data_IF_174023442871
#
_entry.id   IF_174023442871
#
_cell.length_a   1.000
_cell.length_b   1.000
_cell.length_c   1.000
_cell.angle_alpha   90.00
_cell.angle_beta   90.00
_cell.angle_gamma   90.00
#
_symmetry.space_group_name_H-M   'P 1'
#
loop_
_entity.id
_entity.type
_entity.pdbx_description
1 polymer ?
#
# COMPACT_ATOMS: atom_id res chain seq x y z
N UNK A 1 22.90 -2.21 -1.20
CA UNK A 1 21.46 -2.00 -1.18
C UNK A 1 21.35 -0.90 -2.05
N UNK A 2 20.49 -1.04 -3.38
CA UNK A 2 20.29 -0.36 -4.61
C UNK A 2 18.81 0.55 -3.49
N UNK A 3 18.94 1.86 -3.30
CA UNK A 3 17.75 2.48 -3.19
C UNK A 3 16.54 2.93 -4.13
N UNK A 4 15.64 3.05 -4.24
CA UNK A 4 14.22 3.18 -5.42
C UNK A 4 14.80 3.69 -6.24
N UNK A 5 14.76 2.63 -7.56
CA UNK A 5 15.37 3.70 -8.93
C UNK A 5 14.43 4.77 -9.09
N UNK A 6 14.04 5.75 -8.46
CA UNK A 6 13.47 7.03 -9.14
C UNK A 6 14.69 7.33 -10.48
N UNK A 7 13.95 7.06 -11.51
CA UNK A 7 14.72 7.60 -12.80
C UNK A 7 14.51 9.02 -13.00
N UNK A 8 14.88 10.01 -12.09
CA UNK A 8 15.36 11.56 -12.06
C UNK A 8 16.49 12.19 -12.82
N UNK A 9 16.15 11.66 -14.32
CA UNK A 9 17.05 12.67 -15.13
C UNK A 9 16.99 13.94 -14.95
N UNK A 10 17.65 14.37 -14.03
CA UNK A 10 18.28 16.17 -13.83
C UNK A 10 18.61 16.78 -15.16
N UNK A 11 17.15 17.19 -15.82
CA UNK A 11 17.47 18.30 -16.80
C UNK A 11 17.31 19.56 -16.72
N UNK A 12 17.52 20.26 -17.83
CA UNK A 12 17.35 22.10 -17.57
C UNK A 12 17.79 22.49 -16.54
N UNK A 13 17.04 23.56 -15.89
CA UNK A 13 17.49 24.17 -14.69
C UNK A 13 17.91 23.52 -13.23
N UNK A 14 17.53 22.44 -13.25
CA UNK A 14 17.98 21.47 -12.12
C UNK A 14 19.22 21.00 -12.06
N UNK A 15 19.71 20.52 -13.45
CA UNK A 15 20.75 20.39 -14.19
C UNK A 15 21.81 21.37 -14.19
N UNK A 16 21.61 22.38 -14.48
CA UNK A 16 22.31 23.68 -13.96
C UNK A 16 22.78 24.08 -12.44
N UNK A 17 21.73 23.57 -12.01
CA UNK A 17 21.81 23.56 -10.65
C UNK A 17 22.89 22.84 -9.52
N UNK A 18 22.75 21.83 -10.14
CA UNK A 18 23.47 20.37 -9.19
C UNK A 18 24.90 20.69 -9.60
N UNK A 19 25.16 21.24 -11.26
CA UNK A 19 26.37 21.71 -11.74
C UNK A 19 27.39 22.11 -10.92
N UNK A 20 27.06 23.23 -10.32
CA UNK A 20 27.66 24.35 -9.43
C UNK A 20 28.36 23.50 -8.62
N UNK A 21 28.01 22.29 -7.92
CA UNK A 21 28.09 21.29 -6.38
C UNK A 21 28.79 20.52 -7.09
N UNK A 22 28.47 20.01 -8.51
CA UNK A 22 29.81 18.68 -9.36
C UNK A 22 31.34 19.46 -9.55
N UNK A 23 30.95 20.61 -9.23
CA UNK A 23 32.04 21.68 -9.84
C UNK A 23 33.53 21.40 -8.35
N UNK A 24 32.74 21.14 -7.20
CA UNK A 24 33.62 20.55 -6.05
C UNK A 24 33.47 19.21 -5.12
N UNK A 25 33.53 18.22 -6.07
CA UNK A 25 32.87 16.86 -5.59
C UNK A 25 34.39 16.87 -4.48
N UNK A 26 34.85 17.50 -4.15
CA UNK A 26 36.29 16.82 -2.77
C UNK A 26 36.06 18.16 -1.52
N UNK A 27 34.93 18.50 -1.54
CA UNK A 27 34.36 19.12 -0.57
C UNK A 27 34.29 18.77 0.61
N UNK A 28 35.05 18.79 1.73
CA UNK A 28 34.54 18.11 2.87
C UNK A 28 33.95 18.48 4.20
N UNK A 29 33.00 19.42 4.00
CA UNK A 29 32.49 20.54 4.31
C UNK A 29 30.91 19.61 4.82
N UNK A 30 31.19 18.92 6.17
CA UNK A 30 29.62 18.25 6.45
C UNK A 30 28.47 18.55 6.11
N UNK A 31 28.16 20.08 5.95
CA UNK A 31 26.76 20.70 5.16
C UNK A 31 26.57 20.51 3.76
N UNK A 32 27.73 20.45 3.19
CA UNK A 32 27.80 20.13 1.78
C UNK A 32 26.78 19.41 1.39
N UNK A 33 25.99 20.04 0.13
CA UNK A 33 24.61 19.05 -0.16
C UNK A 33 25.03 17.56 -0.68
N UNK A 34 26.15 17.87 -1.42
CA UNK A 34 26.69 16.33 -1.36
C UNK A 34 27.02 15.38 -1.21
N UNK A 35 27.23 15.67 0.62
CA UNK A 35 28.20 14.45 1.16
C UNK A 35 26.88 13.78 1.85
N UNK A 36 25.54 14.31 1.54
CA UNK A 36 24.64 13.53 2.43
C UNK A 36 23.27 13.58 1.59
N UNK A 37 23.33 12.35 1.07
CA UNK A 37 21.94 11.75 0.17
C UNK A 37 20.75 12.53 0.88
N UNK A 38 20.64 12.82 1.87
CA UNK A 38 19.33 13.38 2.74
C UNK A 38 18.88 14.99 2.54
N UNK A 39 20.49 15.35 2.36
CA UNK A 39 20.51 16.65 2.36
C UNK A 39 20.63 17.24 0.51
N UNK A 40 21.25 16.43 -0.24
CA UNK A 40 20.87 16.26 -2.10
C UNK A 40 19.97 16.48 -1.82
N UNK A 41 18.13 15.55 -1.16
CA UNK A 41 17.12 15.06 -1.97
C UNK A 41 16.55 16.34 -1.43
N UNK A 42 16.52 16.81 0.19
CA UNK A 42 16.04 18.03 0.63
C UNK A 42 16.04 19.10 -0.20
N UNK A 43 17.59 19.68 -0.73
CA UNK A 43 17.35 21.00 -1.19
C UNK A 43 16.61 20.90 -3.23
N UNK A 44 16.80 19.37 -3.71
CA UNK A 44 16.14 19.26 -4.65
C UNK A 44 14.80 19.25 -4.84
N UNK A 45 14.11 19.03 -3.90
CA UNK A 45 12.69 18.59 -3.41
C UNK A 45 12.66 20.66 -2.88
N UNK A 46 13.31 20.86 -2.23
CA UNK A 46 12.81 22.43 -1.64
C UNK A 46 12.97 23.28 -3.16
N UNK A 47 13.86 23.42 -3.99
CA UNK A 47 13.96 24.36 -5.16
C UNK A 47 13.36 23.72 -6.54
N UNK A 48 12.89 22.46 -6.66
CA UNK A 48 11.92 21.86 -7.83
C UNK A 48 11.06 20.97 -7.39
N UNK A 49 10.59 20.47 -6.10
CA UNK A 49 9.31 19.67 -5.87
C UNK A 49 8.02 20.78 -6.14
N UNK A 50 7.03 20.73 -6.46
CA UNK A 50 5.89 21.12 -6.88
C UNK A 50 5.27 20.78 -5.24
N UNK A 51 4.69 21.60 -4.78
CA UNK A 51 4.07 21.67 -3.36
C UNK A 51 2.74 21.28 -3.66
N UNK A 52 2.04 21.54 -4.65
CA UNK A 52 0.85 20.94 -4.86
C UNK A 52 0.73 19.75 -5.66
N UNK A 53 1.54 18.79 -6.38
CA UNK A 53 1.19 17.63 -6.16
C UNK A 53 1.70 17.29 -4.72
N UNK A 54 2.17 17.42 -3.67
CA UNK A 54 2.45 16.78 -2.59
C UNK A 54 0.96 16.98 -1.28
N UNK A 55 0.61 18.80 -1.61
CA UNK A 55 -0.56 18.90 -0.86
C UNK A 55 -2.01 17.46 -2.12
N UNK A 56 -1.70 17.04 -3.11
CA UNK A 56 -2.89 16.59 -3.39
C UNK A 56 -2.69 15.28 -3.07
N UNK A 57 -1.38 14.97 -2.96
CA UNK A 57 -1.36 13.31 -2.72
C UNK A 57 -1.48 13.27 -1.50
N UNK A 58 -1.32 14.02 -0.24
CA UNK A 58 -1.71 13.83 0.84
C UNK A 58 -3.01 14.15 1.09
N UNK A 59 -4.21 15.26 0.54
CA UNK A 59 -5.75 14.92 0.25
C UNK A 59 -6.34 13.71 -0.27
N UNK A 60 -5.41 12.93 -1.33
CA UNK A 60 -5.98 11.66 -1.91
C UNK A 60 -5.66 10.55 -0.69
N UNK A 61 -4.70 10.56 -0.28
CA UNK A 61 -4.48 9.96 1.24
C UNK A 61 -5.11 9.75 2.11
N UNK A 62 -5.93 11.05 2.39
CA UNK A 62 -6.68 11.34 3.48
C UNK A 62 -8.17 10.61 2.98
N UNK A 63 -8.21 10.22 2.11
CA UNK A 63 -10.01 9.99 1.30
C UNK A 63 -9.24 8.84 0.97
N UNK A 64 -8.65 8.00 0.65
CA UNK A 64 -7.91 6.96 -0.10
C UNK A 64 -8.79 5.84 1.35
N UNK A 65 -9.36 5.25 0.79
CA UNK A 65 -10.42 3.80 1.73
C UNK A 65 -10.71 2.75 0.77
N UNK A 66 -10.01 1.57 1.23
CA UNK A 66 -10.81 0.02 0.34
C UNK A 66 -12.17 -0.02 1.17
N UNK A 67 -12.43 -0.84 0.02
CA UNK A 67 -14.20 -1.43 0.01
C UNK A 67 -14.45 -2.44 0.95
N UNK A 68 -15.47 -2.68 1.08
CA UNK A 68 -15.68 -4.33 1.80
C UNK A 68 -15.71 -5.12 0.93
N UNK A 69 -14.90 -5.86 1.26
CA UNK A 69 -14.59 -7.27 0.39
C UNK A 69 -13.82 -6.45 -0.74
N UNK A 70 -12.81 -5.33 -1.12
CA UNK A 70 -11.89 -5.17 -2.01
C UNK A 70 -10.61 -5.59 -1.87
N UNK A 71 -9.52 -5.40 -2.73
CA UNK A 71 -8.35 -6.43 -2.81
C UNK A 71 -7.31 -5.49 -1.96
N UNK A 72 -6.77 -6.24 -0.94
CA UNK A 72 -5.46 -5.39 -0.05
C UNK A 72 -4.47 -5.10 -0.61
N UNK A 73 -3.90 -5.86 -2.09
CA UNK A 73 -2.65 -5.61 -3.01
C UNK A 73 -3.12 -4.52 -3.43
N UNK A 74 -4.33 -4.12 -4.14
CA UNK A 74 -4.44 -2.86 -4.59
C UNK A 74 -4.22 -1.66 -4.20
N UNK A 75 -4.65 -1.85 -2.84
CA UNK A 75 -4.66 -0.77 -1.58
C UNK A 75 -3.31 -0.25 -0.94
N UNK A 76 -2.86 -1.19 -0.84
CA UNK A 76 -1.21 -1.55 -0.37
C UNK A 76 -0.46 -0.51 -1.40
N UNK A 77 -0.42 -0.68 -2.62
CA UNK A 77 -0.19 -0.48 -4.41
C UNK A 77 -0.45 1.32 -4.25
N UNK A 78 -1.75 1.88 -3.69
CA UNK A 78 -2.54 3.07 -4.10
C UNK A 78 -1.67 3.74 -3.07
N UNK A 79 -1.64 3.07 -1.62
CA UNK A 79 -1.61 3.77 -0.67
C UNK A 79 0.18 3.96 -0.51
N UNK A 80 1.28 3.24 -0.95
CA UNK A 80 2.67 3.50 -0.98
C UNK A 80 2.94 4.08 -2.28
N UNK A 81 1.96 4.42 -3.30
CA UNK A 81 2.45 5.25 -4.74
C UNK A 81 2.02 6.86 -3.80
N UNK A 82 1.14 7.32 -2.92
CA UNK A 82 0.94 8.24 -2.46
C UNK A 82 1.92 8.37 -1.29
N UNK A 83 2.19 7.15 -0.39
CA UNK A 83 3.15 8.17 0.10
C UNK A 83 4.77 8.25 -0.04
N UNK A 84 5.06 8.04 -1.41
CA UNK A 84 6.42 7.70 -1.94
C UNK A 84 6.37 9.19 -2.29
N UNK A 85 4.93 10.33 -2.72
CA UNK A 85 5.06 11.56 -3.43
C UNK A 85 5.38 12.44 -2.13
N UNK A 86 4.72 12.23 -1.42
CA UNK A 86 4.37 12.99 0.23
C UNK A 86 6.00 13.08 0.73
N UNK A 87 6.45 11.18 1.14
CA UNK A 87 8.27 11.53 1.48
C UNK A 87 8.54 11.31 2.88
N UNK A 88 8.51 12.23 4.00
CA UNK A 88 8.74 12.78 4.88
C UNK A 88 7.65 12.41 5.77
N UNK A 89 6.46 11.63 5.89
CA UNK A 89 5.35 10.86 6.77
C UNK A 89 6.51 10.00 7.93
N UNK A 90 6.37 10.44 9.52
CA UNK A 90 7.04 9.27 10.53
C UNK A 90 6.11 8.16 10.51
N UNK A 91 6.87 7.00 10.93
CA UNK A 91 5.95 5.54 10.77
C UNK A 91 4.55 5.55 11.53
N UNK A 92 4.62 5.74 12.70
CA UNK A 92 3.22 6.31 13.47
C UNK A 92 1.90 7.04 12.51
N UNK A 93 2.30 7.96 11.83
CA UNK A 93 1.71 8.86 11.03
C UNK A 93 1.16 7.84 9.66
N UNK A 94 1.51 6.96 9.25
CA UNK A 94 1.85 6.20 8.11
C UNK A 94 0.47 4.85 8.70
N UNK A 95 1.10 4.32 9.73
CA UNK A 95 0.21 3.50 10.26
C UNK A 95 -1.26 3.84 10.75
N UNK A 96 -1.01 5.19 11.16
CA UNK A 96 -2.38 5.24 11.55
C UNK A 96 -3.03 5.93 10.52
N UNK A 97 -3.00 6.30 8.75
CA UNK A 97 -3.90 6.74 8.09
C UNK A 97 -4.21 5.24 6.91
N UNK A 98 -2.88 4.16 7.41
CA UNK A 98 -3.00 2.84 6.79
C UNK A 98 -4.55 2.02 7.14
N UNK A 99 -4.53 2.31 8.81
CA UNK A 99 -5.82 1.64 9.50
C UNK A 99 -6.89 2.11 9.21
N UNK A 100 -7.21 3.68 8.62
CA UNK A 100 -8.30 4.39 8.54
C UNK A 100 -8.86 4.26 7.23
N UNK A 101 -8.30 3.58 6.68
CA UNK A 101 -8.63 3.25 5.46
C UNK A 101 -8.62 1.53 5.16
N UNK A 102 -8.25 0.82 6.10
CA UNK A 102 -8.91 -0.79 5.65
C UNK A 102 -10.55 -0.55 6.64
N UNK A 103 -11.27 -1.44 5.95
CA UNK A 103 -12.69 -1.60 6.66
C UNK A 103 -12.61 -2.33 8.27
N UNK A 104 -13.66 -2.11 8.48
CA UNK A 104 -13.63 -2.34 10.04
C UNK A 104 -13.41 -3.96 10.33
N UNK A 105 -14.41 -4.99 9.42
CA UNK A 105 -14.25 -5.86 9.46
C UNK A 105 -13.00 -7.04 9.39
N UNK A 106 -11.57 -6.29 8.87
CA UNK A 106 -10.44 -6.85 8.37
C UNK A 106 -9.56 -5.58 9.59
N UNK A 107 -10.00 -4.71 10.40
CA UNK A 107 -9.59 -4.33 11.69
C UNK A 107 -9.67 -5.42 12.56
N UNK A 108 -10.98 -5.41 13.10
CA UNK A 108 -11.65 -6.93 13.74
C UNK A 108 -10.93 -7.86 13.68
N UNK A 109 -10.60 -8.92 12.54
CA UNK A 109 -9.50 -9.82 12.78
C UNK A 109 -8.37 -9.93 12.70
N UNK A 110 -7.92 -7.94 12.57
CA UNK A 110 -6.36 -8.10 12.66
C UNK A 110 -6.19 -8.05 14.34
N UNK A 111 -7.48 -7.59 14.90
CA UNK A 111 -7.39 -7.12 16.89
C UNK A 111 -7.42 -8.68 17.03
N UNK A 112 -7.86 -9.81 16.96
CA UNK A 112 -7.86 -11.14 17.22
C UNK A 112 -6.53 -11.86 16.61
N UNK A 113 -6.04 -11.07 15.63
CA UNK A 113 -4.31 -11.79 15.31
C UNK A 113 -3.39 -12.12 16.07
N UNK A 114 -3.01 -13.27 16.37
CA UNK A 114 -1.66 -12.95 17.93
C UNK A 114 -0.41 -12.18 17.04
N UNK A 115 -0.57 -12.02 15.94
CA UNK A 115 1.12 -11.20 15.71
C UNK A 115 1.47 -9.87 15.55
N UNK A 116 2.35 -9.17 16.39
CA UNK A 116 2.99 -8.26 16.78
C UNK A 116 2.90 -7.16 15.79
N UNK A 117 2.58 -6.02 15.74
CA UNK A 117 2.59 -5.08 14.55
C UNK A 117 3.64 -3.96 15.04
N UNK A 118 5.19 -4.20 14.76
CA UNK A 118 5.49 -3.41 15.24
C UNK A 118 6.13 -2.27 14.25
N UNK A 119 5.98 -2.53 12.93
CA UNK A 119 5.88 -1.70 11.88
C UNK A 119 4.81 -1.27 10.59
N UNK A 120 4.65 -0.31 9.79
CA UNK A 120 3.92 -0.49 8.63
C UNK A 120 4.10 -1.43 7.82
N UNK A 121 5.13 -2.21 7.49
CA UNK A 121 5.27 -3.53 7.07
C UNK A 121 4.76 -4.53 7.32
N UNK A 122 4.40 -5.06 8.95
CA UNK A 122 4.00 -5.67 9.50
C UNK A 122 2.76 -6.03 9.51
N UNK A 123 2.20 -4.21 9.09
CA UNK A 123 0.89 -4.08 9.83
C UNK A 123 0.14 -4.31 7.46
N UNK A 124 0.80 -4.12 6.73
CA UNK A 124 0.58 -4.34 5.32
C UNK A 124 0.71 -5.93 5.20
N UNK A 125 1.49 -6.78 5.94
CA UNK A 125 1.33 -8.17 5.13
C UNK A 125 0.71 -8.92 6.23
N UNK A 126 0.20 -8.57 7.45
CA UNK A 126 -0.68 -9.74 8.01
C UNK A 126 -2.02 -9.09 7.21
N UNK A 127 -2.68 -7.59 6.59
CA UNK A 127 -3.59 -7.55 6.13
C UNK A 127 -3.60 -8.14 4.82
N UNK A 128 -2.50 -8.22 3.90
CA UNK A 128 -2.40 -9.22 2.61
C UNK A 128 -2.69 -10.78 2.87
N UNK A 129 -2.12 -11.39 4.45
CA UNK A 129 -2.50 -12.55 4.57
C UNK A 129 -4.01 -12.94 5.07
N UNK A 130 -4.42 -12.11 5.49
CA UNK A 130 -6.14 -12.30 5.84
C UNK A 130 -6.59 -12.11 4.72
N UNK A 131 -6.95 -11.40 4.02
CA UNK A 131 -7.14 -10.87 2.25
C UNK A 131 -7.00 -12.45 1.25
N UNK A 132 -6.47 -13.01 1.69
CA UNK A 132 -5.33 -13.94 0.76
C UNK A 132 -6.80 -15.40 1.42
N UNK A 133 -6.39 -15.48 2.30
CA UNK A 133 -7.29 -16.77 3.53
C UNK A 133 -8.61 -16.54 2.85
N UNK A 134 -9.18 -15.16 2.70
CA UNK A 134 -10.71 -14.87 2.68
C UNK A 134 -11.06 -15.01 0.87
N UNK A 135 -9.96 -14.80 0.44
CA UNK A 135 -10.63 -15.42 -0.99
C UNK A 135 -10.81 -16.81 -1.53
N UNK A 136 -9.49 -17.43 -0.74
CA UNK A 136 -9.41 -19.22 -0.50
C UNK A 136 -11.06 -19.65 0.00
N UNK A 137 -11.05 -18.97 0.98
CA UNK A 137 -12.34 -19.62 1.44
C UNK A 137 -13.35 -19.44 0.85
N UNK A 138 -13.76 -18.49 0.01
CA UNK A 138 -14.56 -17.95 -0.82
C UNK A 138 -14.62 -18.84 -1.78
N UNK A 139 -13.66 -19.12 -2.36
CA UNK A 139 -13.56 -20.32 -3.42
C UNK A 139 -13.71 -21.57 -3.27
N UNK A 140 -13.71 -21.69 -1.96
CA UNK A 140 -13.91 -23.45 -1.04
C UNK A 140 -15.44 -23.40 -0.91
N UNK A 141 -16.21 -22.19 -0.87
CA UNK A 141 -17.56 -22.27 -0.35
C UNK A 141 -18.55 -22.09 -1.93
N UNK A 142 -17.98 -21.93 -2.97
CA UNK A 142 -18.35 -21.31 -4.09
C UNK A 142 -18.39 -23.34 -4.92
N UNK A 143 -17.83 -24.18 -4.40
CA UNK A 143 -16.63 -25.30 -5.21
C UNK A 143 -17.81 -25.97 -4.38
N UNK A 144 -18.20 -26.02 -3.27
CA UNK A 144 -19.09 -26.64 -2.24
C UNK A 144 -20.64 -26.63 -2.42
N UNK A 145 -21.30 -25.60 -3.00
CA UNK A 145 -22.35 -25.29 -3.98
C UNK A 145 -22.57 -26.04 -5.23
N UNK A 146 -21.34 -25.79 -5.96
CA UNK A 146 -21.58 -26.87 -7.29
C UNK A 146 -21.80 -28.34 -6.70
N UNK A 147 -21.29 -29.09 -5.73
CA UNK A 147 -21.61 -30.04 -5.83
C UNK A 147 -22.23 -30.86 -5.00
N UNK A 148 -23.11 -30.28 -4.34
CA UNK A 148 -24.48 -30.56 -4.03
C UNK A 148 -25.35 -31.93 -4.93
N UNK A 149 -25.68 -32.77 -4.90
CA UNK A 149 -26.39 -33.94 -6.08
C UNK A 149 -28.23 -33.43 -6.05
N UNK A 150 -28.47 -32.80 -6.95
CA UNK A 150 -30.40 -33.39 -6.81
C UNK A 150 -30.39 -34.70 -6.71
N UNK A 151 -30.28 -34.89 -5.34
CA UNK A 151 -31.15 -36.93 -4.95
C UNK A 151 -32.20 -36.59 -4.24
N UNK A 152 -32.65 -35.83 -4.34
CA UNK A 152 -34.47 -36.12 -3.80
C UNK A 152 -35.50 -35.89 -4.40
N UNK A 153 -35.81 -36.03 -5.82
CA UNK A 153 -36.89 -36.37 -6.86
C UNK A 153 -37.38 -37.67 -7.41
N UNK A 154 -37.88 -38.77 -7.11
CA UNK A 154 -38.50 -39.93 -7.40
C UNK A 154 -38.22 -41.03 -6.54
N UNK A 155 -38.76 -41.97 -5.99
CA UNK A 155 -40.26 -42.64 -6.65
C UNK A 155 -41.16 -42.92 -4.83
N UNK A 156 -41.96 -42.71 -5.23
CA UNK A 156 -42.99 -44.16 -5.19
C UNK A 156 -44.45 -43.55 -5.73
N UNK A 157 -45.35 -44.53 -6.91
CA UNK A 157 -46.37 -44.59 -7.13
C UNK A 157 -47.00 -45.54 -6.75
N UNK A 158 -48.24 -45.33 -6.02
CA UNK A 158 -49.63 -46.53 -6.64
C UNK A 158 -49.55 -47.73 -6.08
N UNK A 159 -50.71 -48.49 -5.72
CA UNK A 159 -51.88 -48.35 -6.64
C UNK A 159 -53.37 -48.22 -5.73
N UNK A 160 -54.59 -48.63 -6.88
CA UNK A 160 -55.87 -48.32 -6.47
C UNK A 160 -56.16 -49.88 -5.69
N UNK A 161 -57.16 -49.90 -4.83
CA UNK A 161 -58.14 -51.18 -4.73
C UNK A 161 -59.50 -49.82 -3.85
N UNK A 162 -60.91 -50.76 -3.83
CA UNK A 162 -61.84 -51.36 -4.51
C UNK A 162 -63.10 -50.57 -4.76
#
# INVERSE_FOLDING_TARGET
KEGPLFHFTLIGRAAKWIDLYLSNLTNQDPNYILNSWKSFESHLFTLFGDPYEIRKAEAELDSLRMKEGGNVSLYISDFRSLVSIIGDWGERALIHNFRKGVPSSILDQLASHPSRIDSLQDLMDINLNLDTRYHERKDEKSHHQEKEPEASKSSSSHPQSS
#
